data_IF_316794355502
#
_entry.id   IF_316794355502
#
_cell.length_a   1.000
_cell.length_b   1.000
_cell.length_c   1.000
_cell.angle_alpha   90.00
_cell.angle_beta   90.00
_cell.angle_gamma   90.00
#
_symmetry.space_group_name_H-M   'P 1'
#
loop_
_entity.id
_entity.type
_entity.pdbx_description
1 polymer ?
#
# COMPACT_ATOMS: atom_id res chain seq x y z
N UNK A 1 10.57 13.87 22.36
CA UNK A 1 8.85 13.23 21.82
C UNK A 1 9.09 11.90 21.78
N UNK A 2 8.21 11.21 22.47
CA UNK A 2 7.80 9.95 21.72
C UNK A 2 8.23 9.81 20.45
N UNK A 3 8.64 8.06 20.40
CA UNK A 3 8.60 7.80 18.87
C UNK A 3 7.17 7.60 18.54
N UNK A 4 6.61 7.71 17.06
CA UNK A 4 5.27 7.11 16.87
C UNK A 4 5.06 5.85 16.74
N UNK A 5 3.94 5.17 16.50
CA UNK A 5 3.55 4.07 16.72
C UNK A 5 3.29 3.65 15.49
N UNK A 6 2.63 4.27 14.47
CA UNK A 6 2.62 4.06 13.12
C UNK A 6 3.04 5.25 12.19
N UNK A 7 3.80 4.67 11.18
CA UNK A 7 4.48 5.51 10.11
C UNK A 7 3.56 5.56 8.58
N UNK A 8 2.47 5.69 8.43
CA UNK A 8 1.66 5.84 7.05
C UNK A 8 2.61 6.53 5.95
N UNK A 9 2.84 5.70 5.02
CA UNK A 9 4.11 6.29 4.06
C UNK A 9 2.76 6.04 2.48
N UNK A 10 2.70 7.50 1.70
CA UNK A 10 1.90 7.56 0.55
C UNK A 10 3.12 8.17 -0.47
N UNK A 11 2.82 7.32 -1.74
CA UNK A 11 3.90 8.67 -2.88
C UNK A 11 3.06 8.80 -3.34
N UNK A 12 3.14 10.09 -4.37
CA UNK A 12 2.20 10.48 -5.56
C UNK A 12 2.72 11.47 -6.13
N UNK A 13 2.86 11.62 -7.21
CA UNK A 13 3.35 13.00 -8.15
C UNK A 13 1.71 13.75 -8.96
N UNK A 14 2.20 14.93 -9.47
CA UNK A 14 2.18 16.16 -10.11
C UNK A 14 0.21 16.41 -9.33
N UNK A 15 0.02 17.52 -10.33
CA UNK A 15 -1.17 18.06 -9.55
C UNK A 15 -3.02 17.03 -9.26
N UNK A 16 -2.99 15.76 -9.80
CA UNK A 16 -4.11 15.21 -10.22
C UNK A 16 -3.97 14.19 -8.64
N UNK A 17 -2.55 13.87 -8.02
CA UNK A 17 -2.13 13.14 -7.50
C UNK A 17 -2.29 13.83 -6.03
N UNK A 18 -2.17 15.40 -6.34
CA UNK A 18 -2.26 16.27 -4.86
C UNK A 18 -3.56 16.61 -4.47
N UNK A 19 -4.81 16.34 -5.55
CA UNK A 19 -6.01 16.94 -5.09
C UNK A 19 -6.85 15.44 -4.23
N UNK A 20 -5.69 14.00 -4.97
CA UNK A 20 -6.62 12.88 -4.67
C UNK A 20 -5.90 12.72 -3.08
N UNK A 21 -4.80 13.59 -2.59
CA UNK A 21 -4.73 13.54 -0.76
C UNK A 21 -5.00 14.91 -0.34
N UNK A 22 -6.34 15.75 -0.96
CA UNK A 22 -6.41 16.49 -0.05
C UNK A 22 -8.01 16.21 0.07
N UNK A 23 -8.44 15.47 -0.77
CA UNK A 23 -9.76 14.51 -0.68
C UNK A 23 -9.79 13.39 0.52
N UNK A 24 -8.70 13.16 0.35
CA UNK A 24 -8.64 11.51 1.24
C UNK A 24 -8.05 12.14 2.91
N UNK A 25 -7.15 13.42 2.96
CA UNK A 25 -6.26 13.66 3.78
C UNK A 25 -7.43 13.79 5.27
N UNK A 26 -8.73 14.65 4.45
CA UNK A 26 -9.49 14.61 6.07
C UNK A 26 -10.27 13.60 7.09
N UNK A 27 -9.98 12.42 6.42
CA UNK A 27 -10.28 10.86 6.59
C UNK A 27 -9.28 10.24 7.31
N UNK A 28 -7.94 10.37 7.22
CA UNK A 28 -7.17 9.82 7.43
C UNK A 28 -6.64 10.84 8.55
N UNK A 29 -6.74 12.07 8.91
CA UNK A 29 -6.89 12.96 10.38
C UNK A 29 -8.37 12.27 11.38
N UNK A 30 -8.96 12.19 10.55
CA UNK A 30 -9.93 11.59 11.51
C UNK A 30 -9.93 10.29 12.23
N UNK A 31 -9.17 9.29 11.48
CA UNK A 31 -8.98 8.08 12.10
C UNK A 31 -7.36 8.21 12.77
N UNK A 32 -6.79 9.07 12.45
CA UNK A 32 -5.73 9.17 13.43
C UNK A 32 -6.41 9.79 15.37
N UNK A 33 -7.30 11.09 14.82
CA UNK A 33 -7.64 11.87 15.83
C UNK A 33 -8.62 10.27 16.94
N UNK A 34 -9.41 9.64 16.39
CA UNK A 34 -10.04 8.71 17.02
C UNK A 34 -9.23 7.49 17.85
N UNK A 35 -7.91 7.23 16.97
CA UNK A 35 -6.98 6.33 17.88
C UNK A 35 -6.26 6.56 18.49
N UNK A 36 -5.59 8.08 18.51
CA UNK A 36 -5.09 8.70 19.69
C UNK A 36 -6.11 9.37 20.81
N UNK A 37 -6.77 9.60 20.44
CA UNK A 37 -7.88 10.00 22.06
C UNK A 37 -8.24 8.33 22.77
N UNK A 38 -8.52 7.16 21.57
CA UNK A 38 -8.67 6.45 22.69
C UNK A 38 -7.43 5.58 23.21
N UNK A 39 -6.45 5.78 22.92
CA UNK A 39 -5.10 5.36 23.39
C UNK A 39 -4.53 6.81 24.33
N UNK A 40 -5.12 8.07 24.30
CA UNK A 40 -4.42 8.53 25.13
C UNK A 40 -3.19 9.15 25.00
N UNK A 41 -2.73 9.27 23.63
CA UNK A 41 -1.48 9.20 23.18
C UNK A 41 -1.34 10.60 22.30
N UNK A 42 -0.78 11.42 21.93
CA UNK A 42 -0.59 12.78 21.00
C UNK A 42 0.48 11.88 19.87
N UNK A 43 0.51 11.88 18.95
CA UNK A 43 1.61 11.87 17.89
C UNK A 43 1.93 10.30 17.83
N UNK A 44 1.01 9.74 17.85
CA UNK A 44 0.59 8.34 17.70
C UNK A 44 1.35 7.99 16.11
N UNK A 45 0.64 8.67 15.35
CA UNK A 45 0.58 8.33 13.88
C UNK A 45 1.34 9.73 13.07
N UNK A 46 2.43 9.14 12.39
CA UNK A 46 2.97 10.20 11.19
C UNK A 46 3.03 10.29 9.79
N UNK A 47 2.16 10.89 9.14
CA UNK A 47 2.13 10.82 7.79
C UNK A 47 3.64 11.41 6.64
N UNK A 48 3.62 10.27 5.91
CA UNK A 48 4.86 10.73 5.48
C UNK A 48 4.55 10.77 3.57
N UNK A 49 4.63 11.85 2.93
CA UNK A 49 4.13 11.34 1.28
C UNK A 49 5.69 11.91 1.00
N UNK A 50 5.48 11.16 -0.36
CA UNK A 50 6.90 10.95 -0.58
C UNK A 50 6.71 11.89 -2.64
N UNK A 51 7.35 12.66 -2.39
CA UNK A 51 6.68 13.77 -3.85
C UNK A 51 7.37 13.85 -4.76
N UNK A 52 7.27 12.54 -5.82
CA UNK A 52 7.51 12.54 -7.11
C UNK A 52 7.78 12.86 -8.47
N UNK A 53 6.90 14.13 -8.07
CA UNK A 53 6.33 15.34 -8.93
C UNK A 53 7.46 15.97 -9.25
N UNK A 54 7.97 16.96 -10.63
CA UNK A 54 8.89 17.26 -10.72
C UNK A 54 8.35 19.15 -10.66
N UNK A 55 6.94 19.22 -10.85
CA UNK A 55 6.37 20.81 -10.29
C UNK A 55 5.25 20.91 -9.68
N UNK A 56 4.88 20.03 -9.12
CA UNK A 56 3.79 19.97 -7.96
C UNK A 56 4.49 20.07 -6.61
N UNK A 57 4.15 20.89 -5.74
CA UNK A 57 4.51 21.16 -4.52
C UNK A 57 3.30 20.52 -4.10
N UNK A 58 2.90 19.77 -3.77
CA UNK A 58 1.94 18.92 -2.71
C UNK A 58 1.61 20.29 -1.24
N UNK A 59 0.28 20.79 -1.44
CA UNK A 59 0.09 21.68 -0.36
C UNK A 59 -0.30 20.94 1.13
N UNK A 60 1.02 22.31 1.85
CA UNK A 60 1.16 21.59 3.03
C UNK A 60 -0.13 21.43 3.98
N UNK A 61 -0.98 20.17 3.68
CA UNK A 61 -1.77 19.30 4.10
C UNK A 61 -1.33 19.12 5.84
N UNK A 62 -1.87 20.37 6.81
CA UNK A 62 -1.91 19.80 7.56
C UNK A 62 -0.57 18.90 8.32
N UNK A 63 -0.37 18.13 9.37
CA UNK A 63 0.98 17.71 10.10
C UNK A 63 1.88 16.98 9.29
N UNK A 64 1.22 16.58 7.93
CA UNK A 64 1.93 15.46 6.68
C UNK A 64 3.56 16.20 6.87
N UNK A 65 4.37 15.35 6.72
CA UNK A 65 6.05 15.35 6.24
C UNK A 65 5.59 15.22 5.05
N UNK A 66 6.05 15.92 4.31
CA UNK A 66 6.42 16.51 2.77
C UNK A 66 7.60 16.02 2.55
N UNK A 67 8.36 14.64 1.77
CA UNK A 67 9.59 14.56 1.01
C UNK A 67 9.55 14.82 -0.38
N UNK A 68 10.46 15.93 -0.34
CA UNK A 68 10.56 16.87 -1.26
C UNK A 68 10.85 16.14 -2.62
N UNK A 69 10.34 17.13 -3.99
CA UNK A 69 11.09 16.27 -5.42
C UNK A 69 12.83 16.19 -5.51
N UNK A 70 13.60 17.02 -5.09
CA UNK A 70 14.36 17.20 -4.57
C UNK A 70 15.50 16.02 -4.17
N UNK A 71 14.72 15.49 -2.99
CA UNK A 71 15.05 14.30 -2.05
C UNK A 71 14.75 12.99 -2.79
N UNK A 72 13.51 13.04 -3.41
CA UNK A 72 13.35 11.98 -4.49
C UNK A 72 14.31 11.96 -5.68
N UNK A 73 14.46 12.98 -6.64
CA UNK A 73 15.83 12.95 -7.03
C UNK A 73 16.66 12.41 -6.79
N UNK A 74 17.69 12.57 -5.70
CA UNK A 74 18.85 12.86 -4.70
C UNK A 74 18.92 10.69 -4.82
N UNK A 75 17.32 10.71 -4.19
CA UNK A 75 17.22 8.88 -4.15
C UNK A 75 17.35 8.11 -5.49
N UNK A 76 16.60 8.63 -5.95
CA UNK A 76 16.51 8.00 -7.54
C UNK A 76 17.98 7.80 -8.22
N UNK A 77 19.20 9.01 -8.12
CA UNK A 77 20.15 8.94 -8.53
C UNK A 77 21.15 7.83 -7.76
N UNK A 78 20.78 7.84 -6.27
CA UNK A 78 21.55 7.18 -5.64
C UNK A 78 21.30 5.27 -5.88
N UNK A 79 19.86 5.63 -5.93
CA UNK A 79 19.59 3.70 -6.68
C UNK A 79 20.05 3.43 -7.96
N UNK A 80 20.42 4.64 -8.75
CA UNK A 80 20.88 4.19 -10.18
C UNK A 80 22.38 4.25 -9.94
N UNK A 81 22.95 4.87 -9.60
CA UNK A 81 24.81 4.74 -9.34
C UNK A 81 25.01 3.58 -8.58
N UNK A 82 24.49 2.81 -7.51
CA UNK A 82 24.49 1.75 -6.91
C UNK A 82 24.11 0.63 -7.72
N UNK A 83 23.21 0.86 -9.30
CA UNK A 83 23.20 -0.56 -9.99
C UNK A 83 21.99 -0.81 -9.38
N UNK A 84 20.85 -0.27 -8.31
CA UNK A 84 19.62 -1.20 -8.20
C UNK A 84 18.54 -0.56 -9.39
N UNK A 85 18.72 0.12 -10.03
CA UNK A 85 17.92 0.38 -11.38
C UNK A 85 19.00 0.72 -12.61
N UNK A 86 18.23 0.46 -13.34
CA UNK A 86 19.18 0.28 -14.97
C UNK A 86 19.45 1.40 -15.27
N UNK A 87 18.13 2.79 -15.15
CA UNK A 87 18.60 3.71 -15.69
C UNK A 87 17.78 5.13 -14.79
N UNK A 88 18.80 6.05 -14.91
CA UNK A 88 18.61 6.94 -14.22
C UNK A 88 17.14 7.82 -14.04
N UNK A 89 16.51 7.25 -15.05
CA UNK A 89 15.22 8.17 -15.45
C UNK A 89 14.09 7.08 -14.92
N UNK A 90 14.60 6.36 -14.73
CA UNK A 90 13.28 4.63 -13.93
C UNK A 90 12.78 5.68 -12.45
N UNK A 91 11.28 5.04 -13.02
CA UNK A 91 10.63 5.81 -11.74
C UNK A 91 9.40 4.61 -11.77
N UNK A 92 8.68 4.07 -10.38
CA UNK A 92 8.23 3.67 -9.89
C UNK A 92 7.82 3.95 -8.68
N UNK A 93 6.43 3.05 -8.27
CA UNK A 93 5.54 3.61 -7.30
C UNK A 93 6.76 3.15 -5.60
N UNK A 94 7.47 2.10 -5.73
CA UNK A 94 8.49 1.23 -4.88
C UNK A 94 9.75 2.40 -4.84
N UNK A 95 9.90 3.06 -5.21
CA UNK A 95 10.89 3.96 -5.13
C UNK A 95 10.32 4.98 -4.38
N UNK A 96 9.36 5.89 -4.13
CA UNK A 96 8.58 6.35 -3.20
C UNK A 96 8.52 5.87 -2.31
N UNK A 97 7.76 4.83 -2.08
CA UNK A 97 7.43 4.01 -1.12
C UNK A 97 9.07 3.83 0.47
N UNK A 98 9.63 2.90 -0.46
CA UNK A 98 11.45 3.22 -0.36
C UNK A 98 11.91 4.61 0.61
N UNK A 99 11.90 5.42 -0.19
CA UNK A 99 11.97 6.97 0.43
C UNK A 99 11.21 7.43 1.98
N UNK A 100 9.95 7.11 1.52
CA UNK A 100 9.16 7.30 2.55
C UNK A 100 9.75 6.76 3.78
N UNK A 101 9.79 4.93 3.69
CA UNK A 101 10.44 3.96 4.44
C UNK A 101 11.85 4.99 5.38
N UNK A 102 12.59 5.63 4.31
CA UNK A 102 13.92 5.62 5.06
C UNK A 102 13.81 6.45 6.20
N UNK A 103 12.67 7.75 5.78
CA UNK A 103 12.22 8.96 6.77
C UNK A 103 11.10 8.17 8.03
N UNK A 104 10.80 7.04 8.13
CA UNK A 104 9.61 6.68 8.47
C UNK A 104 10.26 6.13 10.28
N UNK A 105 9.65 6.61 11.42
CA UNK A 105 9.72 6.24 12.86
C UNK A 105 9.23 5.61 13.42
N UNK A 106 7.94 5.22 13.23
CA UNK A 106 6.87 4.33 13.15
C UNK A 106 7.18 3.18 13.52
N UNK A 107 6.65 2.08 14.70
CA UNK A 107 7.32 0.76 15.06
C UNK A 107 6.78 0.04 13.86
N UNK A 108 5.37 0.45 12.99
CA UNK A 108 4.38 -0.23 12.53
C UNK A 108 4.54 0.79 10.93
N UNK A 109 4.35 0.27 10.21
CA UNK A 109 4.59 0.46 8.61
C UNK A 109 3.61 0.20 7.77
N UNK A 110 2.80 1.35 7.18
CA UNK A 110 1.70 1.74 6.30
C UNK A 110 1.91 1.79 4.98
N UNK A 111 2.23 1.32 4.26
CA UNK A 111 1.96 1.91 2.56
C UNK A 111 0.77 1.71 1.97
N UNK A 112 0.41 3.08 2.24
CA UNK A 112 -0.79 3.32 1.84
C UNK A 112 -1.38 4.11 0.00
N UNK A 113 -1.85 3.43 -0.40
CA UNK A 113 -2.55 4.47 -1.64
C UNK A 113 -3.17 6.07 -1.47
N UNK A 114 -2.37 7.08 -2.31
CA UNK A 114 -2.87 8.22 -2.04
C UNK A 114 -4.27 8.76 -2.35
N UNK A 115 -4.84 8.02 -2.70
CA UNK A 115 -6.47 7.90 -3.47
C UNK A 115 -7.38 6.85 -1.95
N UNK A 116 -6.54 6.18 -1.13
CA UNK A 116 -7.36 5.37 -0.31
C UNK A 116 -8.12 5.73 1.12
N UNK A 117 -9.49 5.55 1.42
CA UNK A 117 -9.18 6.01 3.01
C UNK A 117 -9.41 4.71 3.92
N UNK A 118 -9.14 5.19 5.03
CA UNK A 118 -8.89 4.28 5.98
C UNK A 118 -10.56 4.19 6.72
N UNK A 119 -10.88 2.87 7.25
CA UNK A 119 -12.35 3.00 8.16
C UNK A 119 -11.62 3.57 9.45
N UNK A 120 -12.91 5.15 9.94
CA UNK A 120 -12.23 5.84 10.84
C UNK A 120 -13.39 5.28 12.61
N UNK A 121 -13.99 4.20 12.32
CA UNK A 121 -14.91 3.48 13.35
C UNK A 121 -15.73 4.63 13.79
N UNK A 122 -16.15 5.58 12.93
CA UNK A 122 -17.38 6.40 13.40
C UNK A 122 -18.28 6.51 12.51
N UNK A 123 -19.40 7.30 12.73
CA UNK A 123 -20.69 7.30 11.31
C UNK A 123 -20.30 7.78 10.45
N UNK A 124 -19.55 8.56 10.11
CA UNK A 124 -18.89 8.43 8.59
C UNK A 124 -18.42 7.46 7.64
N UNK A 125 -18.18 6.25 8.43
CA UNK A 125 -18.40 5.15 7.54
C UNK A 125 -19.17 4.48 7.14
N UNK A 126 -20.79 4.99 7.34
CA UNK A 126 -21.62 4.23 6.95
C UNK A 126 -22.13 4.88 5.43
N UNK A 127 -21.36 5.61 5.31
CA UNK A 127 -21.44 5.71 3.47
C UNK A 127 -21.29 4.52 2.73
N UNK A 128 -19.75 4.33 3.35
CA UNK A 128 -19.38 2.91 2.99
C UNK A 128 -19.90 1.04 2.77
N UNK A 129 -20.72 1.28 3.88
CA UNK A 129 -20.99 -0.40 4.79
C UNK A 129 -22.10 -0.63 3.70
N UNK A 130 -22.22 -1.62 2.99
CA UNK A 130 -22.76 -2.17 2.11
C UNK A 130 -24.04 -3.12 2.55
N UNK A 131 -23.86 -3.55 4.13
CA UNK A 131 -24.63 -4.64 4.64
C UNK A 131 -24.37 -4.17 6.16
N UNK A 132 -25.73 -4.69 7.32
CA UNK A 132 -25.27 -4.65 8.35
C UNK A 132 -24.74 -5.95 9.24
N UNK A 133 -23.71 -6.55 8.10
CA UNK A 133 -22.70 -7.34 8.57
C UNK A 133 -21.44 -6.36 8.88
N UNK A 134 -21.36 -5.87 7.79
CA UNK A 134 -20.10 -5.09 7.60
C UNK A 134 -19.84 -3.76 8.63
N UNK A 135 -19.55 -4.21 9.76
CA UNK A 135 -19.11 -3.72 10.77
C UNK A 135 -17.48 -3.32 10.84
N UNK A 136 -17.43 -1.55 10.38
CA UNK A 136 -15.56 -1.11 10.31
C UNK A 136 -15.49 -0.65 11.49
N UNK A 137 -14.18 -0.99 12.23
CA UNK A 137 -13.48 -0.69 13.80
C UNK A 137 -12.18 0.39 13.23
N UNK A 138 -12.07 1.32 13.93
CA UNK A 138 -10.73 2.09 13.50
C UNK A 138 -9.84 1.40 12.89
N UNK A 139 -9.34 1.28 11.86
CA UNK A 139 -8.16 1.15 10.94
C UNK A 139 -7.13 0.78 12.18
N UNK A 140 -6.58 1.91 12.44
CA UNK A 140 -5.46 1.79 13.77
C UNK A 140 -5.58 0.78 14.64
N UNK A 141 -6.41 0.96 15.32
CA UNK A 141 -7.29 0.62 16.42
C UNK A 141 -6.67 -1.70 16.16
N UNK A 142 -7.39 -1.80 14.88
CA UNK A 142 -7.49 -2.75 14.16
C UNK A 142 -5.87 -3.70 14.27
N UNK A 143 -5.00 -2.40 13.60
CA UNK A 143 -3.79 -3.32 12.99
C UNK A 143 -3.08 -3.02 14.29
N UNK A 144 -3.21 -2.25 15.14
CA UNK A 144 -2.29 -2.11 16.42
C UNK A 144 -2.15 -3.64 17.17
N UNK A 145 -3.75 -3.77 17.08
CA UNK A 145 -4.14 -5.03 18.18
C UNK A 145 -3.90 -6.44 17.69
N UNK A 146 -3.95 -6.76 16.12
CA UNK A 146 -3.42 -7.84 15.24
C UNK A 146 -2.20 -7.75 15.66
N UNK A 147 -0.81 -6.54 15.62
CA UNK A 147 0.17 -6.95 16.16
C UNK A 147 0.82 -7.07 17.81
N UNK A 148 0.04 -7.15 18.47
CA UNK A 148 0.18 -8.00 19.85
C UNK A 148 0.35 -9.45 19.77
N UNK A 149 0.08 -10.05 18.93
CA UNK A 149 -0.07 -11.71 18.16
C UNK A 149 1.01 -11.64 17.93
N UNK A 150 1.99 -12.10 18.39
CA UNK A 150 3.64 -12.45 17.98
C UNK A 150 3.98 -13.01 17.09
N UNK A 151 2.86 -14.08 16.36
CA UNK A 151 3.67 -14.41 15.21
C UNK A 151 2.99 -13.35 13.92
N UNK A 152 2.49 -12.20 14.14
CA UNK A 152 1.82 -11.82 13.49
C UNK A 152 3.33 -10.48 12.55
N UNK A 153 3.75 -10.52 11.89
CA UNK A 153 4.62 -9.56 11.20
C UNK A 153 4.08 -8.66 10.00
N UNK A 154 2.88 -9.19 9.56
CA UNK A 154 1.94 -8.44 8.15
C UNK A 154 0.73 -7.97 8.69
N UNK A 155 0.19 -7.23 8.08
CA UNK A 155 -1.69 -7.24 7.91
C UNK A 155 -1.99 -6.98 6.50
N UNK A 156 -2.77 -6.89 6.08
CA UNK A 156 -3.81 -6.78 5.30
C UNK A 156 -5.43 -6.39 5.54
N UNK A 157 -5.38 -5.32 5.28
CA UNK A 157 -7.45 -4.89 5.23
C UNK A 157 -8.28 -5.53 4.74
N UNK A 158 -9.76 -5.36 4.76
CA UNK A 158 -10.79 -5.57 4.12
C UNK A 158 -10.75 -4.30 2.85
N UNK A 159 -11.01 -4.90 1.61
CA UNK A 159 -10.79 -3.73 0.35
C UNK A 159 -11.99 -3.42 0.03
N UNK A 160 -12.47 -1.90 0.06
CA UNK A 160 -13.75 -1.84 -0.32
C UNK A 160 -13.86 -0.97 -0.74
N UNK A 161 -15.09 -0.19 -2.18
CA UNK A 161 -14.84 0.33 -2.88
C UNK A 161 -15.31 2.09 -2.36
N UNK A 162 -14.75 3.02 -2.33
CA UNK A 162 -15.20 4.65 -2.20
C UNK A 162 -16.70 5.06 -3.40
N UNK A 163 -16.97 3.99 -4.05
CA UNK A 163 -17.67 5.26 -4.61
C UNK A 163 -19.16 4.27 -4.73
N UNK A 164 -20.53 4.01 -4.35
CA UNK A 164 -21.58 4.23 -4.40
C UNK A 164 -21.68 2.98 -5.81
N UNK A 165 -22.38 1.60 -5.27
CA UNK A 165 -21.99 0.33 -6.22
C UNK A 165 -23.01 0.15 -6.75
N UNK A 166 -22.99 -0.37 -8.18
CA UNK A 166 -23.94 -0.98 -9.11
C UNK A 166 -23.62 -2.27 -8.67
N UNK A 167 -24.79 -3.81 -8.32
CA UNK A 167 -24.45 -4.72 -8.21
C UNK A 167 -23.55 -5.69 -8.02
N UNK A 168 -23.14 -5.53 -9.55
CA UNK A 168 -22.21 -6.72 -10.18
C UNK A 168 -20.76 -6.39 -9.21
N UNK A 169 -20.16 -4.86 -8.76
CA UNK A 169 -19.73 -4.52 -8.31
C UNK A 169 -19.18 -4.96 -6.89
N UNK A 170 -20.44 -5.14 -6.35
CA UNK A 170 -20.44 -6.07 -4.76
C UNK A 170 -19.67 -7.60 -5.38
N UNK A 171 -20.25 -8.14 -6.08
CA UNK A 171 -19.55 -8.85 -6.52
C UNK A 171 -17.97 -9.56 -6.80
N UNK A 172 -17.69 -8.37 -7.18
CA UNK A 172 -16.23 -8.12 -7.99
C UNK A 172 -15.78 -8.13 -6.69
N UNK A 173 -15.73 -6.93 -5.38
CA UNK A 173 -15.50 -7.12 -4.13
C UNK A 173 -15.09 -7.84 -3.13
N UNK A 174 -16.74 -8.75 -3.08
CA UNK A 174 -16.01 -10.11 -2.71
C UNK A 174 -15.54 -11.06 -2.94
N UNK A 175 -15.33 -11.43 -4.22
CA UNK A 175 -14.20 -11.99 -5.33
C UNK A 175 -13.05 -11.43 -4.72
N UNK A 176 -12.77 -10.75 -4.68
CA UNK A 176 -11.34 -9.96 -4.60
C UNK A 176 -10.81 -10.21 -2.96
N UNK A 177 -11.74 -10.06 -2.00
CA UNK A 177 -11.65 -10.34 -0.33
C UNK A 177 -11.54 -11.84 -0.46
N UNK A 178 -12.27 -12.26 -0.59
CA UNK A 178 -12.17 -13.73 -1.55
C UNK A 178 -11.05 -14.39 -0.88
N UNK A 179 -10.55 -13.91 -2.67
CA UNK A 179 -8.84 -13.99 -3.43
C UNK A 179 -8.16 -13.89 -2.51
N UNK A 180 -8.20 -12.81 -1.79
CA UNK A 180 -6.88 -12.30 -0.93
C UNK A 180 -6.81 -12.87 0.48
N UNK A 181 -8.26 -13.46 1.10
CA UNK A 181 -7.82 -14.72 2.07
C UNK A 181 -7.58 -15.71 1.62
N UNK A 182 -8.04 -16.60 0.97
CA UNK A 182 -8.02 -17.90 0.21
C UNK A 182 -6.37 -17.50 0.19
N UNK A 183 -5.49 -16.55 -0.70
CA UNK A 183 -4.56 -16.22 -0.84
C UNK A 183 -3.31 -16.50 0.33
N UNK A 184 -3.60 -16.06 1.30
CA UNK A 184 -2.92 -16.12 2.43
C UNK A 184 -3.19 -17.14 3.00
N UNK A 185 -4.20 -18.23 2.91
CA UNK A 185 -4.10 -19.52 3.27
C UNK A 185 -3.63 -20.66 2.81
N UNK A 186 -2.91 -20.25 1.69
CA UNK A 186 -2.32 -20.90 1.06
C UNK A 186 -0.59 -20.85 1.00
N UNK A 187 -0.01 -22.14 1.48
CA UNK A 187 1.18 -22.38 1.69
C UNK A 187 2.16 -21.75 0.24
N UNK A 188 3.02 -21.24 0.26
CA UNK A 188 3.84 -20.56 -0.56
C UNK A 188 4.61 -21.63 -1.28
N UNK A 189 4.04 -22.00 -2.59
CA UNK A 189 4.74 -23.13 -3.36
C UNK A 189 5.47 -22.52 -4.29
N UNK A 190 7.06 -23.53 -4.26
CA UNK A 190 8.00 -22.79 -5.15
C UNK A 190 8.33 -23.97 -5.94
N UNK A 191 8.32 -23.97 -7.09
CA UNK A 191 8.84 -24.94 -8.28
C UNK A 191 10.35 -24.43 -8.81
N UNK A 192 11.09 -24.99 -8.78
CA UNK A 192 12.65 -24.83 -9.41
C UNK A 192 12.90 -23.28 -8.78
N UNK A 193 12.56 -23.02 -7.37
CA UNK A 193 12.87 -21.20 -7.20
C UNK A 193 11.66 -20.38 -7.92
N UNK A 194 11.37 -20.91 -8.71
CA UNK A 194 9.32 -19.71 -9.06
C UNK A 194 8.15 -20.32 -8.35
N UNK A 195 8.24 -18.77 -7.54
CA UNK A 195 7.17 -19.31 -6.60
C UNK A 195 5.59 -18.79 -8.03
N UNK A 196 5.10 -20.00 -7.36
CA UNK A 196 4.23 -20.65 -8.45
C UNK A 196 2.21 -20.25 -7.61
N UNK A 197 2.34 -20.57 -6.58
CA UNK A 197 1.77 -20.23 -5.49
C UNK A 197 1.58 -19.11 -4.41
N UNK A 198 0.97 -18.35 -3.91
CA UNK A 198 1.37 -17.87 -2.59
C UNK A 198 0.38 -16.36 -2.30
N UNK A 199 0.84 -16.09 -0.68
CA UNK A 199 -0.17 -14.35 -0.81
C UNK A 199 0.54 -13.79 -1.87
N UNK A 200 -1.11 -13.19 -2.34
CA UNK A 200 -1.13 -12.01 -2.60
C UNK A 200 -1.94 -10.98 -2.05
N UNK A 201 -1.12 -9.84 -1.77
CA UNK A 201 -1.71 -8.94 -1.24
C UNK A 201 -2.28 -7.53 -1.79
N UNK A 202 -3.60 -7.07 -1.60
CA UNK A 202 -3.71 -5.83 -2.17
C UNK A 202 -2.91 -4.45 -2.02
N UNK A 203 -2.24 -4.32 -3.01
CA UNK A 203 -1.06 -3.09 -3.26
C UNK A 203 -2.25 -1.60 -2.56
N UNK A 204 -3.04 -1.35 -2.23
CA UNK A 204 -3.73 0.15 -1.98
C UNK A 204 -3.17 0.20 -0.70
N UNK A 205 -3.28 -0.82 0.80
CA UNK A 205 -2.83 -0.71 1.79
C UNK A 205 -1.95 -1.98 2.29
N UNK A 206 -0.47 -1.60 2.76
CA UNK A 206 -0.09 -2.90 3.35
C UNK A 206 0.43 -2.66 4.46
N UNK A 207 0.49 -3.31 5.53
CA UNK A 207 1.05 -3.06 6.85
C UNK A 207 2.13 -4.21 7.41
N UNK A 208 2.94 -3.53 8.16
CA UNK A 208 3.82 -4.23 8.97
C UNK A 208 5.16 -3.93 9.80
N UNK A 209 5.57 -5.01 10.09
CA UNK A 209 6.63 -4.24 11.27
C UNK A 209 7.68 -3.75 10.95
N UNK A 210 8.41 -2.25 11.02
CA UNK A 210 9.46 -1.71 10.65
C UNK A 210 10.57 -2.17 10.79
N UNK A 211 10.92 -3.48 11.54
CA UNK A 211 12.23 -4.17 11.33
C UNK A 211 12.02 -5.48 10.48
N UNK A 212 10.66 -6.22 10.37
CA UNK A 212 10.42 -6.88 9.51
C UNK A 212 11.04 -5.86 8.15
N UNK A 213 10.49 -4.77 7.71
CA UNK A 213 10.90 -3.90 6.70
C UNK A 213 12.23 -3.94 6.75
N UNK A 214 12.93 -3.25 7.31
CA UNK A 214 14.40 -3.42 7.31
C UNK A 214 14.97 -4.30 7.13
N UNK A 215 14.68 -5.57 7.33
CA UNK A 215 15.03 -6.86 7.25
C UNK A 215 15.20 -7.35 6.07
N UNK A 216 14.00 -7.00 5.17
CA UNK A 216 13.21 -7.09 3.82
C UNK A 216 14.32 -6.20 2.61
N UNK A 217 14.52 -5.35 3.53
CA UNK A 217 15.56 -3.69 2.42
C UNK A 217 16.79 -4.85 1.92
N UNK A 218 16.91 -4.70 0.72
CA UNK A 218 18.04 -5.30 -0.35
C UNK A 218 18.81 -3.88 -0.30
N UNK A 219 20.18 -4.07 0.34
CA UNK A 219 20.55 -3.43 0.16
C UNK A 219 20.39 -1.93 1.44
N UNK A 220 19.60 -1.69 1.96
CA UNK A 220 19.27 -0.50 3.24
C UNK A 220 18.67 0.53 1.81
N UNK A 221 17.65 0.17 0.68
CA UNK A 221 16.99 0.94 0.28
C UNK A 221 15.42 0.86 0.16
N UNK A 222 15.16 0.20 1.05
CA UNK A 222 13.89 -0.25 1.62
C UNK A 222 13.09 -1.54 1.22
N UNK A 223 12.11 -1.89 1.64
CA UNK A 223 11.40 -3.15 1.03
C UNK A 223 11.00 -3.40 0.02
N UNK A 224 10.71 -2.67 -0.92
CA UNK A 224 9.94 -2.60 -2.15
C UNK A 224 11.13 -2.81 -2.87
N UNK A 225 10.86 -4.01 -4.36
CA UNK A 225 11.75 -3.66 -5.20
C UNK A 225 12.02 -2.57 -6.05
N UNK A 226 12.47 -1.60 -6.44
CA UNK A 226 11.88 -0.16 -7.18
C UNK A 226 12.45 -0.81 -8.70
N UNK A 227 13.15 -1.98 -9.24
CA UNK A 227 13.34 -1.57 -10.61
C UNK A 227 11.72 -2.65 -11.15
N UNK A 228 10.81 -3.24 -10.14
CA UNK A 228 9.82 -3.67 -10.38
C UNK A 228 8.69 -2.95 -10.63
N UNK A 229 8.13 -2.51 -11.49
CA UNK A 229 7.08 -1.35 -12.15
C UNK A 229 5.53 -1.79 -12.11
N UNK A 230 4.91 -3.39 -11.83
CA UNK A 230 4.49 -4.09 -11.69
C UNK A 230 4.23 -5.21 -10.94
N UNK A 231 3.71 -5.78 -9.76
CA UNK A 231 3.67 -7.16 -8.93
C UNK A 231 4.65 -6.40 -7.75
N UNK A 232 5.26 -5.82 -7.59
CA UNK A 232 5.75 -5.02 -6.53
C UNK A 232 5.44 -5.84 -5.26
N UNK A 233 3.88 -5.80 -5.02
CA UNK A 233 2.92 -6.21 -3.60
C UNK A 233 3.23 -7.47 -3.48
N UNK A 234 3.08 -7.94 -5.13
CA UNK A 234 3.10 -9.83 -4.86
C UNK A 234 5.04 -10.36 -4.22
N UNK A 235 5.63 -9.31 -4.70
CA UNK A 235 6.93 -9.55 -4.22
C UNK A 235 7.26 -9.64 -2.69
N UNK A 236 6.73 -7.97 -2.50
CA UNK A 236 6.82 -8.49 -0.78
C UNK A 236 5.94 -8.97 0.18
N UNK A 237 4.84 -9.62 -0.86
CA UNK A 237 3.98 -10.46 0.45
C UNK A 237 4.66 -11.44 0.45
N UNK A 238 4.94 -12.28 -0.68
CA UNK A 238 6.01 -13.68 -0.11
C UNK A 238 7.43 -13.20 0.53
N UNK A 239 8.08 -12.31 0.89
CA UNK A 239 9.07 -11.93 1.51
C UNK A 239 8.62 -12.05 2.99
N UNK A 240 7.44 -11.47 3.07
CA UNK A 240 6.93 -10.97 4.41
C UNK A 240 6.95 -12.48 4.60
N UNK A 241 6.13 -12.92 4.70
CA UNK A 241 5.83 -14.29 4.76
C UNK A 241 7.28 -15.52 5.43
N UNK A 242 8.61 -14.86 4.80
CA UNK A 242 9.96 -15.60 5.77
C UNK A 242 10.16 -14.95 6.54
N UNK A 243 9.41 -14.48 7.65
CA UNK A 243 9.43 -13.68 8.93
C UNK A 243 8.63 -13.84 9.51
N UNK A 244 7.36 -14.29 9.45
CA UNK A 244 6.19 -14.75 9.98
C UNK A 244 4.74 -14.74 9.18
N UNK A 245 3.41 -14.91 10.19
CA UNK A 245 2.44 -14.86 9.39
C UNK A 245 1.99 -13.76 9.08
N UNK A 246 1.50 -13.53 7.90
CA UNK A 246 0.27 -12.62 7.29
C UNK A 246 -1.16 -12.56 7.72
N UNK A 247 -1.32 -11.65 8.50
CA UNK A 247 -2.78 -11.73 8.94
C UNK A 247 -4.11 -10.63 7.96
N UNK A 248 -5.33 -11.47 7.95
CA UNK A 248 -6.27 -10.56 7.18
C UNK A 248 -6.92 -9.91 8.12
N UNK A 249 -6.96 -9.05 8.16
CA UNK A 249 -8.84 -7.98 9.29
C UNK A 249 -9.32 -7.98 8.59
N UNK A 250 -10.56 -8.40 8.81
CA UNK A 250 -11.69 -7.98 7.92
C UNK A 250 -12.43 -6.60 8.46
N UNK A 251 -11.82 -6.36 9.76
CA UNK A 251 -12.77 -5.20 10.53
C UNK A 251 -12.23 -3.70 10.43
N UNK A 252 -10.74 -4.44 9.52
CA UNK A 252 -10.23 -2.56 9.20
C UNK A 252 -10.39 -2.66 7.72
N UNK A 253 -11.30 -1.81 7.38
CA UNK A 253 -11.68 -1.23 5.88
C UNK A 253 -10.71 -0.09 5.30
N UNK A 254 -10.71 -0.67 3.75
CA UNK A 254 -9.84 0.78 3.24
C UNK A 254 -10.57 0.55 1.79
N UNK A 255 -10.83 1.93 1.92
CA UNK A 255 -12.16 2.34 0.84
C UNK A 255 -11.18 3.30 -0.38
N UNK A 256 -11.06 1.90 -1.60
CA UNK A 256 -10.29 2.33 -2.49
C UNK A 256 -11.15 2.42 -4.06
N UNK A 257 -11.04 3.99 -4.75
CA UNK A 257 -11.40 3.67 -6.35
C UNK A 257 -10.70 2.65 -7.07
N UNK A 258 -9.70 2.66 -7.02
CA UNK A 258 -8.94 1.18 -8.23
C UNK A 258 -9.74 0.56 -8.21
N UNK A 259 -10.52 -0.45 -7.01
CA UNK A 259 -11.87 -1.08 -7.14
C UNK A 259 -13.07 -0.26 -8.08
N UNK A 260 -13.27 0.71 -7.67
CA UNK A 260 -14.30 0.87 -8.88
C UNK A 260 -14.28 1.63 -10.50
N UNK A 261 -12.66 1.61 -10.71
CA UNK A 261 -12.22 1.37 -12.30
C UNK A 261 -12.19 0.74 -12.75
N UNK A 262 -11.98 -0.95 -11.92
CA UNK A 262 -12.28 -2.41 -12.58
C UNK A 262 -13.47 -2.61 -12.94
N UNK A 263 -14.58 -2.05 -12.48
CA UNK A 263 -16.06 -2.45 -12.50
C UNK A 263 -16.49 -1.70 -13.13
N UNK A 264 -16.30 -1.07 -14.49
CA UNK A 264 -16.71 -0.09 -15.68
C UNK A 264 -16.78 -0.72 -16.46
N UNK A 265 -16.61 -2.47 -16.86
CA UNK A 265 -16.46 -3.17 -18.05
C UNK A 265 -15.34 -3.14 -18.92
N UNK A 266 -14.65 -1.72 -18.92
CA UNK A 266 -13.32 -1.41 -19.61
C UNK A 266 -12.31 -1.83 -19.06
N UNK A 267 -12.30 -2.62 -17.46
CA UNK A 267 -11.34 -2.88 -17.02
C UNK A 267 -11.09 -4.09 -16.23
N UNK A 268 -11.97 -5.16 -16.28
CA UNK A 268 -11.73 -6.70 -16.30
C UNK A 268 -10.58 -7.23 -16.77
N UNK A 269 -10.80 -6.71 -18.53
CA UNK A 269 -9.81 -7.70 -19.15
C UNK A 269 -8.81 -6.44 -19.10
N UNK A 270 -8.64 -5.61 -18.82
CA UNK A 270 -7.11 -4.74 -18.32
C UNK A 270 -7.25 -5.38 -16.95
N UNK A 271 -7.55 -5.22 -16.08
CA UNK A 271 -6.70 -5.43 -14.74
C UNK A 271 -6.49 -7.29 -14.77
N UNK A 272 -7.44 -8.24 -15.38
CA UNK A 272 -6.49 -9.30 -16.02
C UNK A 272 -5.77 -9.21 -16.89
N UNK A 273 -5.06 -8.43 -17.91
CA UNK A 273 -3.79 -8.33 -18.28
C UNK A 273 -2.82 -7.97 -17.52
N UNK A 274 -3.06 -6.77 -16.84
CA UNK A 274 -1.92 -6.71 -15.26
C UNK A 274 -1.56 -7.75 -14.87
N UNK A 275 -2.84 -8.70 -14.18
CA UNK A 275 -2.66 -9.67 -13.25
C UNK A 275 -1.52 -10.41 -14.20
N UNK A 276 -1.89 -11.14 -15.14
CA UNK A 276 -1.00 -12.17 -16.04
C UNK A 276 0.04 -11.27 -16.24
N UNK A 277 0.45 -10.24 -16.84
CA UNK A 277 1.78 -9.39 -17.43
C UNK A 277 2.45 -9.17 -15.74
N UNK A 278 2.06 -9.02 -14.53
CA UNK A 278 2.87 -9.60 -13.45
C UNK A 278 2.87 -10.38 -13.29
N UNK A 279 2.08 -11.06 -13.28
CA UNK A 279 2.57 -13.02 -12.52
C UNK A 279 3.67 -13.00 -13.85
N UNK A 280 3.28 -12.97 -15.40
CA UNK A 280 4.02 -13.29 -16.05
C UNK A 280 5.56 -13.05 -16.05
N UNK A 281 5.78 -11.42 -15.15
CA UNK A 281 6.90 -10.92 -15.44
C UNK A 281 7.70 -11.67 -14.47
N UNK A 282 6.85 -11.48 -13.47
CA UNK A 282 7.47 -12.32 -12.47
C UNK A 282 8.02 -13.55 -12.05
N UNK A 283 7.25 -14.31 -12.59
CA UNK A 283 8.02 -15.49 -12.95
C UNK A 283 9.11 -15.88 -14.07
N UNK A 284 8.74 -14.76 -15.10
CA UNK A 284 9.73 -14.82 -16.21
C UNK A 284 10.69 -13.72 -16.34
N UNK A 285 11.26 -13.10 -15.73
CA UNK A 285 11.34 -11.75 -15.37
C UNK A 285 12.44 -11.32 -17.00
N UNK A 286 13.38 -12.48 -17.80
CA UNK A 286 14.46 -12.32 -18.99
C UNK A 286 12.86 -12.27 -20.05
N UNK A 287 11.59 -12.60 -19.98
CA UNK A 287 11.06 -12.90 -21.20
C UNK A 287 10.22 -11.09 -21.52
N UNK A 288 10.46 -10.39 -21.00
CA UNK A 288 10.17 -8.98 -20.88
C UNK A 288 11.06 -8.10 -20.95
N UNK A 289 11.99 -7.73 -22.22
CA UNK A 289 12.74 -6.43 -22.33
C UNK A 289 11.74 -5.34 -21.80
N UNK A 290 11.28 -4.58 -20.97
CA UNK A 290 10.38 -3.84 -20.34
C UNK A 290 11.36 -2.52 -22.00
N UNK A 291 10.12 -2.26 -22.39
CA UNK A 291 9.95 -1.31 -23.28
C UNK A 291 9.46 -0.08 -22.25
N UNK A 292 9.70 1.27 -22.31
CA UNK A 292 9.87 2.41 -22.20
C UNK A 292 8.77 2.72 -22.79
N UNK A 293 7.61 2.40 -21.16
CA UNK A 293 5.99 2.99 -22.02
C UNK A 293 5.77 3.69 -20.51
N UNK A 294 5.95 5.31 -20.26
CA UNK A 294 5.28 5.98 -19.37
C UNK A 294 3.99 5.23 -19.53
N UNK A 295 3.78 5.00 -18.59
CA UNK A 295 2.20 4.89 -17.65
C UNK A 295 1.84 6.11 -17.80
N UNK A 296 1.37 6.40 -18.58
CA UNK A 296 0.32 7.41 -18.43
C UNK A 296 -1.06 6.82 -18.07
N UNK A 297 -1.41 6.88 -16.99
CA UNK A 297 -2.43 6.22 -16.40
C UNK A 297 -3.56 7.46 -16.18
#
# INVERSE_FOLDING_TARGET
>A
MSKPIFSVITTGRGEKDARALEETFNNWEIAKKVFEEKRGKSNAIEFLVADAGENAEFPKICDSKIISPKKYEEFRRELWKSGIIKYPGWDTPAIGRNLGFRHAKGRIIIFHDIDSLFSTGTEMDNEYIFSELDQYENYFEVMYSAFKRKDVVATVPSLRPRDSLKLGRRFGIMGANFLTWFSLKLPTIEILGIPVMGASVPGCSITLLHDVAARMSNGGYGPYDPELGVSEDQKISRLMRRFGRISYEQCAGVFTRTISRVSDGYDIAKSLGYAIKGSTYYIFPGLFKYRKHSLTI
#
